data_IF_271926667218
#
_entry.id   IF_271926667218
#
_cell.length_a   1.000
_cell.length_b   1.000
_cell.length_c   1.000
_cell.angle_alpha   90.00
_cell.angle_beta   90.00
_cell.angle_gamma   90.00
#
_symmetry.space_group_name_H-M   'P 1'
#
loop_
_entity.id
_entity.type
_entity.pdbx_description
1 polymer ?
#
# COMPACT_ATOMS: atom_id res chain seq x y z
N UNK A 1 -27.80 -6.85 -8.19
CA UNK A 1 -26.91 -6.39 -7.16
C UNK A 1 -25.45 -5.78 -7.92
N UNK A 2 -25.31 -6.02 -8.90
CA UNK A 2 -24.12 -5.20 -10.14
C UNK A 2 -23.82 -4.10 -9.76
N UNK A 3 -24.38 -2.78 -8.96
CA UNK A 3 -23.73 -1.71 -8.74
C UNK A 3 -23.22 -1.82 -7.76
N UNK A 4 -23.23 -2.77 -6.45
CA UNK A 4 -22.66 -2.69 -4.91
C UNK A 4 -21.53 -3.32 -4.94
N UNK A 5 -21.37 -3.83 -5.83
CA UNK A 5 -19.82 -4.72 -5.68
C UNK A 5 -18.14 -3.96 -6.28
N UNK A 6 -19.17 -3.06 -7.72
CA UNK A 6 -18.14 -2.61 -8.50
C UNK A 6 -17.97 -0.78 -6.95
N UNK A 7 -18.91 -0.21 -6.43
CA UNK A 7 -18.80 0.73 -5.55
C UNK A 7 -18.11 0.69 -4.43
N UNK A 8 -18.07 -0.94 -4.21
CA UNK A 8 -17.37 -1.27 -2.48
C UNK A 8 -16.12 -1.97 -2.86
N UNK A 9 -15.61 -2.36 -3.95
CA UNK A 9 -14.56 -2.56 -4.64
C UNK A 9 -13.93 -1.03 -5.00
N UNK A 10 -14.89 -0.06 -5.53
CA UNK A 10 -13.94 1.25 -5.61
C UNK A 10 -13.63 2.51 -4.13
N UNK A 11 -14.23 1.66 -2.95
CA UNK A 11 -13.86 2.14 -1.52
C UNK A 11 -12.68 1.62 -1.26
N UNK A 12 -12.66 0.55 -0.98
CA UNK A 12 -11.73 -0.85 -0.26
C UNK A 12 -10.34 -1.18 -1.44
N UNK A 13 -10.17 -0.24 -2.71
CA UNK A 13 -9.31 -0.76 -3.30
C UNK A 13 -7.94 0.16 -3.18
N UNK A 14 -7.81 1.48 -2.39
CA UNK A 14 -6.69 1.44 -1.74
C UNK A 14 -5.90 0.62 -0.24
N UNK A 15 -7.21 -0.40 0.26
CA UNK A 15 -6.90 -0.97 1.44
C UNK A 15 -6.50 -2.06 1.52
N UNK A 16 -7.03 -2.92 -0.05
CA UNK A 16 -6.40 -3.86 -0.59
C UNK A 16 -5.08 -3.89 -1.38
N UNK A 17 -4.63 -2.48 -2.07
CA UNK A 17 -2.86 -2.38 -1.97
C UNK A 17 -2.49 -2.26 -1.18
N UNK A 18 -2.82 -1.60 0.43
CA UNK A 18 -1.65 -1.66 1.64
C UNK A 18 -1.68 -2.86 2.14
N UNK A 19 -3.13 -3.82 1.91
CA UNK A 19 -3.07 -5.05 2.33
C UNK A 19 -1.78 -6.27 1.93
N UNK A 20 -2.11 -5.90 0.36
CA UNK A 20 -1.20 -6.80 -0.36
C UNK A 20 0.23 -6.30 -0.05
N UNK A 21 0.36 -4.95 -0.26
CA UNK A 21 1.91 -4.38 0.22
C UNK A 21 2.64 -4.69 1.32
N UNK A 22 1.68 -4.75 2.74
CA UNK A 22 1.99 -5.33 3.48
C UNK A 22 2.15 -6.55 3.82
N UNK A 23 1.06 -7.82 3.43
CA UNK A 23 1.90 -8.91 3.17
C UNK A 23 3.00 -9.27 2.60
N UNK A 24 3.04 -8.72 1.49
CA UNK A 24 4.46 -8.73 0.87
C UNK A 24 5.44 -9.05 1.78
N UNK A 25 5.61 -7.24 1.96
CA UNK A 25 7.03 -6.48 2.52
C UNK A 25 7.31 -7.95 4.18
N UNK A 26 6.10 -8.55 4.64
CA UNK A 26 6.45 -9.08 6.05
C UNK A 26 6.81 -10.92 5.45
N UNK A 27 5.71 -11.38 4.54
CA UNK A 27 6.48 -12.65 4.07
C UNK A 27 7.80 -12.47 3.38
N UNK A 28 8.10 -11.51 2.75
CA UNK A 28 9.41 -11.18 2.04
C UNK A 28 10.61 -11.28 3.19
N UNK A 29 10.73 -10.24 4.08
CA UNK A 29 11.17 -10.17 5.41
C UNK A 29 11.25 -11.60 5.83
N UNK A 30 10.44 -12.60 6.60
CA UNK A 30 10.65 -13.25 6.94
C UNK A 30 10.80 -14.46 5.97
N UNK A 31 11.17 -14.60 5.00
CA UNK A 31 11.74 -15.79 4.19
C UNK A 31 12.73 -15.63 3.61
N UNK A 32 13.35 -14.28 3.88
CA UNK A 32 14.65 -13.51 3.25
C UNK A 32 15.97 -12.65 4.36
N UNK A 33 15.52 -13.50 5.10
CA UNK A 33 16.42 -12.92 5.98
C UNK A 33 17.31 -14.43 6.98
N UNK A 34 18.11 -15.15 5.55
CA UNK A 34 19.52 -15.59 6.11
C UNK A 34 20.05 -14.82 6.75
N UNK A 35 21.10 -15.25 7.53
CA UNK A 35 22.37 -14.44 7.49
C UNK A 35 23.56 -14.24 6.75
N UNK A 36 23.94 -12.86 6.31
CA UNK A 36 24.82 -12.98 5.11
C UNK A 36 24.40 -12.79 4.25
N UNK A 37 23.40 -12.65 3.25
CA UNK A 37 23.16 -11.97 1.87
C UNK A 37 22.58 -10.80 1.84
N UNK A 38 23.65 -10.35 0.75
CA UNK A 38 23.99 -8.48 0.26
C UNK A 38 22.56 -7.81 0.34
N UNK A 39 22.91 -6.77 1.11
CA UNK A 39 21.53 -6.03 1.47
C UNK A 39 20.64 -5.15 0.35
N UNK A 40 21.86 -4.68 -0.82
CA UNK A 40 21.49 -4.27 -1.73
C UNK A 40 20.18 -4.22 -2.67
N UNK A 41 20.10 -5.31 -2.82
CA UNK A 41 19.09 -5.48 -4.33
C UNK A 41 17.90 -5.58 -3.43
N UNK A 42 17.60 -6.26 -1.98
CA UNK A 42 16.32 -6.62 -1.11
C UNK A 42 15.95 -5.19 -0.45
N UNK A 43 16.85 -4.34 -0.48
CA UNK A 43 16.40 -3.05 0.00
C UNK A 43 15.71 -2.14 -1.27
N UNK A 44 16.37 -1.83 -2.42
CA UNK A 44 15.58 -1.05 -3.56
C UNK A 44 14.54 -2.19 -4.19
N UNK A 45 13.95 -3.48 -3.91
CA UNK A 45 12.99 -4.17 -4.31
C UNK A 45 12.00 -3.75 -3.06
N UNK A 46 12.32 -3.97 -1.88
CA UNK A 46 10.92 -3.44 -1.17
C UNK A 46 10.52 -1.61 -0.98
N UNK A 47 11.77 -1.02 -1.43
CA UNK A 47 11.79 0.45 -1.68
C UNK A 47 10.74 0.59 -3.30
N UNK A 48 10.95 -0.16 -4.06
CA UNK A 48 10.00 -0.11 -5.48
C UNK A 48 8.94 -0.76 -5.43
N UNK A 49 8.60 -1.37 -4.36
CA UNK A 49 7.57 -2.03 -4.20
C UNK A 49 6.35 -1.00 -2.80
N UNK A 50 6.97 -0.16 -2.00
CA UNK A 50 6.83 0.68 -1.56
C UNK A 50 6.15 1.84 -2.43
N UNK A 51 7.59 2.67 -3.31
CA UNK A 51 6.99 3.62 -4.59
C UNK A 51 5.93 3.34 -5.23
N UNK A 52 5.68 1.88 -5.61
CA UNK A 52 4.81 1.39 -6.83
C UNK A 52 3.26 1.44 -5.51
N UNK A 53 3.03 1.28 -4.29
CA UNK A 53 1.85 1.22 -3.54
C UNK A 53 1.84 2.94 -3.47
N UNK A 54 2.22 3.62 -2.95
CA UNK A 54 2.41 4.78 -2.56
C UNK A 54 1.62 6.00 -3.71
N UNK A 55 2.04 5.21 -4.90
CA UNK A 55 1.78 5.80 -6.51
C UNK A 55 0.65 5.30 -6.83
N UNK A 56 0.51 4.24 -6.90
CA UNK A 56 -1.00 3.08 -7.03
C UNK A 56 -2.26 3.93 -5.88
N UNK A 57 -2.11 4.34 -4.39
CA UNK A 57 -2.68 5.05 -3.46
C UNK A 57 -3.01 6.27 -3.73
N UNK A 58 -1.78 7.34 -4.42
CA UNK A 58 -2.03 8.80 -4.30
C UNK A 58 -2.80 8.77 -5.79
N UNK A 59 -2.51 7.95 -7.11
CA UNK A 59 -3.23 7.47 -8.02
C UNK A 59 -4.85 7.41 -7.96
N UNK A 60 -5.07 6.38 -7.13
CA UNK A 60 -7.02 6.59 -6.81
C UNK A 60 -7.46 7.80 -5.78
N UNK A 61 -6.45 8.27 -5.02
CA UNK A 61 -7.16 9.27 -4.29
C UNK A 61 -6.84 10.48 -5.12
N UNK A 62 -6.04 10.83 -6.18
CA UNK A 62 -6.26 11.91 -7.26
C UNK A 62 -7.27 11.89 -8.31
N UNK A 63 -7.83 10.45 -8.63
CA UNK A 63 -9.03 9.99 -8.92
C UNK A 63 -10.15 10.54 -8.67
N UNK A 64 -10.42 9.84 -6.82
CA UNK A 64 -11.25 10.23 -5.92
C UNK A 64 -11.47 11.70 -6.03
N UNK A 65 -10.66 12.95 -5.63
CA UNK A 65 -10.70 14.10 -5.66
C UNK A 65 -11.17 15.05 -7.00
N UNK A 66 -10.91 14.21 -8.21
CA UNK A 66 -11.23 14.65 -9.42
C UNK A 66 -12.83 14.76 -9.45
N UNK A 67 -13.62 13.91 -8.67
CA UNK A 67 -15.33 13.26 -8.85
C UNK A 67 -15.47 14.77 -8.09
N UNK A 68 -16.91 15.39 -8.26
CA UNK A 68 -17.35 15.94 -7.25
C UNK A 68 -17.91 15.31 -5.98
N UNK A 69 -17.38 15.63 -4.95
CA UNK A 69 -17.31 14.95 -3.54
C UNK A 69 -18.87 15.27 -3.41
N UNK A 70 -20.00 14.18 -3.53
CA UNK A 70 -21.03 14.26 -3.23
C UNK A 70 -21.76 13.17 -3.26
N UNK A 71 -21.59 12.72 -1.75
CA UNK A 71 -22.13 11.18 -0.89
C UNK A 71 -21.01 10.59 -0.32
N UNK A 72 -21.43 9.59 0.62
CA UNK A 72 -20.58 8.84 2.11
C UNK A 72 -19.38 8.29 1.01
N UNK A 73 -19.89 7.79 -0.73
CA UNK A 73 -18.70 6.60 -1.16
C UNK A 73 -17.57 7.76 -1.62
N UNK A 74 -17.89 9.10 -1.63
CA UNK A 74 -16.81 10.16 -1.89
C UNK A 74 -16.11 10.21 -0.72
N UNK A 75 -16.66 9.97 0.49
CA UNK A 75 -15.94 10.50 1.82
C UNK A 75 -15.29 9.54 1.86
N UNK A 76 -15.75 8.41 1.68
CA UNK A 76 -14.78 6.52 2.30
C UNK A 76 -13.36 6.23 1.29
N UNK A 77 -13.83 6.98 -0.02
CA UNK A 77 -12.58 6.67 -1.00
C UNK A 77 -11.43 8.00 -0.97
N UNK A 78 -11.72 8.97 -0.27
CA UNK A 78 -10.47 10.08 0.31
C UNK A 78 -10.10 9.37 1.33
N UNK A 79 -10.63 9.02 2.56
CA UNK A 79 -10.38 8.56 3.72
C UNK A 79 -10.07 6.67 3.73
N UNK A 80 -10.17 6.42 3.22
CA UNK A 80 -9.27 4.98 3.04
C UNK A 80 -8.21 4.85 1.47
N UNK A 81 -8.13 6.28 1.08
CA UNK A 81 -6.94 6.50 0.35
C UNK A 81 -5.94 7.23 1.33
N UNK A 82 -6.50 8.18 2.19
CA UNK A 82 -5.33 8.41 3.03
C UNK A 82 -4.84 7.66 4.08
N UNK A 83 -5.94 6.52 4.32
CA UNK A 83 -5.31 5.82 5.40
C UNK A 83 -4.37 4.90 4.72
N UNK A 84 -4.84 4.32 3.83
CA UNK A 84 -3.43 3.63 3.02
C UNK A 84 -2.33 4.25 2.56
N UNK A 85 -2.12 5.77 2.10
CA UNK A 85 -1.03 6.11 2.10
C UNK A 85 -0.53 6.52 3.88
N UNK A 86 -0.90 6.36 4.97
CA UNK A 86 -0.34 6.42 6.02
C UNK A 86 0.04 4.84 6.49
N UNK A 87 -0.60 3.64 6.30
CA UNK A 87 -0.06 3.09 6.40
C UNK A 87 0.91 1.93 5.67
N UNK A 88 0.98 2.51 4.54
CA UNK A 88 2.14 1.75 3.13
C UNK A 88 3.00 3.13 3.81
N UNK A 89 3.10 4.02 4.47
CA UNK A 89 4.32 4.88 4.81
C UNK A 89 4.73 4.12 6.14
N UNK A 90 3.78 3.82 6.98
CA UNK A 90 3.89 3.13 8.32
C UNK A 90 4.71 1.66 7.86
N UNK A 91 4.29 1.12 6.71
CA UNK A 91 4.55 0.10 6.16
C UNK A 91 6.47 0.10 5.64
N UNK A 92 6.89 0.97 5.28
CA UNK A 92 7.93 1.68 5.16
C UNK A 92 8.71 1.64 6.35
N UNK A 93 8.59 0.99 7.37
CA UNK A 93 9.04 0.68 8.65
C UNK A 93 9.73 -0.58 8.80
N UNK A 94 9.23 -1.91 8.23
CA UNK A 94 9.77 -2.36 7.77
C UNK A 94 10.73 -2.51 6.90
N UNK A 95 11.33 -1.55 6.10
CA UNK A 95 12.65 -1.04 5.02
C UNK A 95 13.55 -0.71 6.29
N UNK A 96 13.42 -0.62 7.55
CA UNK A 96 14.38 -0.21 7.98
C UNK A 96 14.76 -1.44 9.44
N UNK A 97 13.75 -2.51 9.70
CA UNK A 97 14.05 -3.98 9.79
C UNK A 97 14.42 -4.64 9.14
N UNK A 98 14.25 -4.53 8.06
CA UNK A 98 14.57 -5.34 6.65
C UNK A 98 16.01 -5.29 6.20
N UNK A 99 16.26 -3.64 6.91
CA UNK A 99 17.93 -3.46 6.73
C UNK A 99 18.90 -3.86 8.26
N UNK A 100 18.41 -4.37 9.03
CA UNK A 100 18.45 -4.83 10.36
C UNK A 100 19.18 -6.46 10.11
N UNK A 101 18.58 -6.79 9.40
CA UNK A 101 19.29 -8.66 9.18
C UNK A 101 20.63 -8.44 8.78
N UNK A 102 21.06 -8.57 9.85
CA UNK A 102 22.41 -8.36 8.75
C UNK A 102 23.08 -10.08 9.75
#
# INVERSE_FOLDING_TARGET
MERFWPSLLQGTAPLLVWAGHFGFCYLFAAALCPPGGGADWRWWLLLGVTVLALAACGWLLRRACRVRASGLLALARIGTGWLALVAVGWGGLVLLTAGSCR
#
